data_IF_499531290840
#
_entry.id   IF_499531290840
#
_cell.length_a   1.000
_cell.length_b   1.000
_cell.length_c   1.000
_cell.angle_alpha   90.00
_cell.angle_beta   90.00
_cell.angle_gamma   90.00
#
_symmetry.space_group_name_H-M   'P 1'
#
loop_
_entity.id
_entity.type
_entity.pdbx_description
1 polymer ?
#
# COMPACT_ATOMS: atom_id res chain seq x y z
N UNK A 1 -33.73 12.57 -1.27
CA UNK A 1 -34.72 13.35 -1.09
C UNK A 1 -33.40 14.70 -1.10
N UNK A 2 -32.99 15.36 -0.62
CA UNK A 2 -32.41 16.79 -0.06
C UNK A 2 -33.54 17.33 0.71
N UNK A 3 -33.44 17.71 2.17
CA UNK A 3 -34.60 18.42 2.61
C UNK A 3 -33.49 20.25 2.57
N UNK A 4 -34.70 20.54 1.82
CA UNK A 4 -33.59 22.06 1.98
C UNK A 4 -33.90 23.27 3.07
N UNK A 5 -35.34 22.93 3.97
CA UNK A 5 -35.26 23.47 5.26
C UNK A 5 -36.26 22.72 5.92
N UNK A 6 -35.98 22.62 6.80
CA UNK A 6 -37.31 22.19 7.90
C UNK A 6 -37.67 22.89 9.11
N UNK A 7 -38.46 22.77 9.34
CA UNK A 7 -39.70 23.79 10.63
C UNK A 7 -39.95 22.61 11.38
N UNK A 8 -39.38 22.33 12.62
CA UNK A 8 -39.87 21.27 13.29
C UNK A 8 -40.47 22.12 14.58
N UNK A 9 -41.92 21.63 15.34
CA UNK A 9 -42.37 22.10 16.55
C UNK A 9 -42.57 21.06 17.49
N UNK A 10 -42.70 20.96 18.86
CA UNK A 10 -42.76 20.03 20.08
C UNK A 10 -43.51 20.72 20.86
N UNK A 11 -44.06 19.68 21.53
CA UNK A 11 -44.79 19.77 22.10
C UNK A 11 -44.17 19.49 23.72
N UNK A 12 -43.91 19.89 24.79
CA UNK A 12 -42.94 19.27 26.09
C UNK A 12 -44.22 17.96 26.52
N UNK A 13 -43.95 17.33 27.44
CA UNK A 13 -44.38 16.37 28.02
C UNK A 13 -43.75 15.96 29.26
N UNK A 14 -44.44 15.31 30.43
CA UNK A 14 -44.45 14.71 31.77
C UNK A 14 -44.63 13.33 31.54
N UNK A 15 -43.19 12.37 31.89
CA UNK A 15 -42.91 11.18 32.45
C UNK A 15 -43.30 11.16 33.92
N UNK A 16 -44.20 10.16 34.05
CA UNK A 16 -44.79 9.99 34.83
C UNK A 16 -44.39 8.60 35.29
N UNK A 17 -44.10 8.48 36.87
CA UNK A 17 -43.64 6.89 37.15
C UNK A 17 -44.61 5.92 36.73
N UNK A 18 -44.06 4.86 36.44
CA UNK A 18 -45.79 3.86 36.31
C UNK A 18 -46.32 2.72 37.51
N UNK A 19 -45.22 3.31 38.79
CA UNK A 19 -46.24 3.07 39.81
C UNK A 19 -46.87 4.34 40.96
N UNK A 20 -48.26 3.64 41.29
CA UNK A 20 -49.26 5.10 41.34
C UNK A 20 -48.66 5.31 43.07
N UNK A 21 -48.33 6.68 43.18
CA UNK A 21 -48.05 7.24 44.31
C UNK A 21 -46.55 7.89 44.11
N UNK A 22 -45.60 7.57 43.47
CA UNK A 22 -44.04 8.32 43.73
C UNK A 22 -45.12 9.66 42.68
N UNK A 23 -45.44 11.06 43.37
CA UNK A 23 -45.85 12.25 42.97
C UNK A 23 -44.84 13.33 42.28
N UNK A 24 -44.13 12.38 41.67
CA UNK A 24 -42.75 12.76 40.82
C UNK A 24 -42.86 12.89 39.50
N UNK A 25 -43.22 14.27 38.68
CA UNK A 25 -42.98 14.30 37.37
C UNK A 25 -41.61 14.64 37.05
N UNK A 26 -41.71 14.11 36.04
CA UNK A 26 -40.13 14.74 35.05
C UNK A 26 -40.42 14.96 33.52
N UNK A 27 -40.53 15.85 33.67
CA UNK A 27 -40.69 17.56 32.23
C UNK A 27 -39.71 17.16 30.89
N UNK A 28 -40.10 16.25 30.03
CA UNK A 28 -39.55 17.09 28.54
C UNK A 28 -39.93 18.00 28.42
N UNK A 29 -38.76 18.77 27.98
CA UNK A 29 -38.66 20.01 27.89
C UNK A 29 -38.98 19.87 25.78
N UNK A 30 -37.68 19.21 25.24
CA UNK A 30 -37.85 19.23 23.62
C UNK A 30 -37.03 17.95 23.35
N UNK A 31 -38.01 17.28 22.71
CA UNK A 31 -38.01 15.54 22.83
C UNK A 31 -37.55 14.93 21.53
N UNK A 32 -37.51 16.01 20.89
CA UNK A 32 -36.98 16.02 19.30
C UNK A 32 -35.47 15.57 19.13
N UNK A 33 -35.06 16.40 20.41
CA UNK A 33 -33.48 16.53 20.86
C UNK A 33 -33.09 15.41 21.35
N UNK A 34 -33.59 14.62 21.86
CA UNK A 34 -33.24 13.26 22.22
C UNK A 34 -32.98 12.19 21.14
N UNK A 35 -32.33 11.38 21.67
CA UNK A 35 -31.59 9.77 20.69
C UNK A 35 -32.46 9.15 20.63
N UNK A 36 -32.84 7.77 20.04
CA UNK A 36 -34.03 6.76 19.81
C UNK A 36 -35.07 7.50 20.10
N UNK A 37 -35.71 8.49 20.01
CA UNK A 37 -37.38 8.54 20.40
C UNK A 37 -37.80 7.96 19.32
N UNK A 38 -38.93 7.24 19.22
CA UNK A 38 -39.43 6.67 18.39
C UNK A 38 -40.99 7.05 18.52
N UNK A 39 -41.61 7.90 17.57
CA UNK A 39 -42.60 8.05 17.43
C UNK A 39 -43.26 7.40 16.04
N UNK A 40 -44.59 7.83 16.41
CA UNK A 40 -45.69 7.31 15.38
C UNK A 40 -46.30 8.25 14.54
N UNK A 41 -46.12 8.27 13.36
CA UNK A 41 -46.67 9.33 12.27
C UNK A 41 -48.04 9.06 12.08
N UNK A 42 -48.39 9.86 12.16
CA UNK A 42 -50.30 9.90 12.23
C UNK A 42 -51.32 10.78 11.06
N UNK A 43 -50.12 12.00 10.60
CA UNK A 43 -50.50 12.61 9.62
C UNK A 43 -49.25 12.80 8.38
N UNK A 44 -49.13 12.92 7.43
CA UNK A 44 -48.06 12.88 6.23
C UNK A 44 -48.93 13.55 4.96
N UNK A 45 -48.59 14.63 4.50
CA UNK A 45 -49.03 15.25 3.05
C UNK A 45 -47.97 16.24 2.55
N UNK A 46 -47.44 15.89 1.26
CA UNK A 46 -46.77 16.59 0.51
C UNK A 46 -47.82 17.82 -0.53
N UNK A 47 -47.38 18.61 -0.34
CA UNK A 47 -48.03 20.04 -1.03
C UNK A 47 -46.75 20.36 -1.84
N UNK A 48 -46.99 19.93 -3.37
CA UNK A 48 -46.07 20.46 -4.79
C UNK A 48 -46.17 21.91 -4.69
N UNK A 49 -45.12 22.21 -4.78
CA UNK A 49 -45.29 23.90 -5.45
C UNK A 49 -45.64 23.92 -6.42
N UNK A 50 -46.51 24.73 -6.47
CA UNK A 50 -46.79 25.38 -8.05
C UNK A 50 -45.91 25.85 -8.31
N UNK A 51 -45.92 26.12 -9.66
CA UNK A 51 -44.60 26.60 -10.19
C UNK A 51 -44.93 28.22 -10.82
N UNK A 52 -44.23 29.61 -10.30
CA UNK A 52 -45.17 30.69 -10.73
C UNK A 52 -43.91 30.67 -12.37
N UNK A 53 -44.31 31.44 -13.55
CA UNK A 53 -43.35 31.64 -15.10
C UNK A 53 -41.82 32.32 -14.24
N UNK A 54 -41.80 33.07 -13.04
CA UNK A 54 -40.81 33.89 -12.47
C UNK A 54 -39.64 32.92 -11.73
N UNK A 55 -40.30 31.78 -10.91
CA UNK A 55 -39.83 30.99 -9.92
C UNK A 55 -38.44 30.59 -11.02
N UNK A 56 -39.33 29.75 -12.37
CA UNK A 56 -37.87 29.13 -13.19
C UNK A 56 -37.02 29.39 -13.35
N UNK A 57 -36.96 30.68 -13.58
CA UNK A 57 -35.54 31.47 -13.91
C UNK A 57 -34.78 31.25 -12.92
N UNK A 58 -34.73 31.57 -11.50
CA UNK A 58 -34.16 31.55 -10.49
C UNK A 58 -33.85 30.02 -9.87
N UNK A 59 -34.36 29.30 -10.34
CA UNK A 59 -33.96 27.71 -10.31
C UNK A 59 -32.95 27.18 -10.96
N UNK A 60 -33.02 27.84 -12.31
CA UNK A 60 -32.06 27.44 -13.29
C UNK A 60 -30.33 28.30 -12.65
N UNK A 61 -30.66 29.11 -12.30
CA UNK A 61 -29.25 29.86 -11.63
C UNK A 61 -28.68 29.40 -10.46
N UNK A 62 -29.48 29.02 -9.88
CA UNK A 62 -29.00 27.98 -8.15
C UNK A 62 -29.24 26.95 -8.51
N UNK A 63 -29.28 26.10 -9.42
CA UNK A 63 -29.28 24.80 -9.54
C UNK A 63 -30.34 24.05 -8.68
N UNK A 64 -30.64 24.41 -8.05
CA UNK A 64 -31.78 23.87 -6.81
C UNK A 64 -32.92 23.71 -7.35
N UNK A 65 -33.65 23.12 -7.65
CA UNK A 65 -35.10 22.84 -7.90
C UNK A 65 -36.37 22.47 -6.60
N UNK A 66 -36.70 23.14 -6.20
CA UNK A 66 -37.66 22.55 -4.50
C UNK A 66 -38.86 21.88 -5.34
N UNK A 67 -39.71 20.98 -4.83
CA UNK A 67 -40.82 19.90 -5.80
C UNK A 67 -41.42 19.72 -4.74
N UNK A 68 -41.85 20.72 -3.71
CA UNK A 68 -42.76 21.12 -2.78
C UNK A 68 -42.59 20.49 -1.19
N UNK A 69 -43.22 21.41 -0.55
CA UNK A 69 -43.41 20.72 1.22
C UNK A 69 -43.40 19.88 1.46
N UNK A 70 -43.28 19.14 2.35
CA UNK A 70 -43.92 18.01 3.17
C UNK A 70 -44.09 18.18 4.42
N UNK A 71 -45.38 17.73 5.03
CA UNK A 71 -45.85 18.60 6.47
C UNK A 71 -46.50 16.67 7.14
N UNK A 72 -45.48 16.42 7.98
CA UNK A 72 -45.66 15.20 8.78
C UNK A 72 -45.45 15.47 10.34
N UNK A 73 -46.84 14.86 10.79
CA UNK A 73 -47.20 14.87 12.35
C UNK A 73 -46.65 13.64 13.08
N UNK A 74 -46.16 12.83 13.71
CA UNK A 74 -45.58 12.59 14.51
C UNK A 74 -46.13 12.52 15.99
N UNK A 75 -46.70 11.52 16.61
CA UNK A 75 -47.07 11.29 17.89
C UNK A 75 -46.73 10.22 19.17
N UNK A 76 -46.67 10.75 20.16
CA UNK A 76 -46.39 9.40 21.50
C UNK A 76 -47.70 8.99 22.18
N UNK A 77 -48.41 8.04 21.54
CA UNK A 77 -49.45 7.65 22.81
C UNK A 77 -49.47 7.67 24.26
N UNK A 78 -50.89 8.20 24.67
CA UNK A 78 -50.66 8.53 26.37
C UNK A 78 -50.73 7.10 26.80
N UNK A 79 -49.71 6.98 27.81
CA UNK A 79 -49.74 5.43 28.66
C UNK A 79 -48.46 4.91 28.03
N UNK A 80 -47.59 4.80 27.30
CA UNK A 80 -46.45 4.85 26.25
C UNK A 80 -45.30 4.24 27.56
N UNK A 81 -45.00 3.16 27.59
CA UNK A 81 -44.10 3.29 28.68
C UNK A 81 -42.51 4.19 27.83
N UNK A 82 -41.76 4.45 28.69
CA UNK A 82 -40.38 5.31 27.88
C UNK A 82 -39.79 5.61 28.56
N UNK A 83 -38.32 5.08 28.67
CA UNK A 83 -36.79 5.26 29.44
C UNK A 83 -36.28 6.42 29.03
N UNK A 84 -36.38 7.35 30.17
CA UNK A 84 -35.40 8.22 30.01
C UNK A 84 -34.16 8.45 30.34
N UNK A 85 -32.70 8.89 30.14
CA UNK A 85 -31.72 8.66 30.52
C UNK A 85 -31.22 10.20 30.08
N UNK A 86 -30.80 10.69 31.17
CA UNK A 86 -30.14 12.15 30.93
C UNK A 86 -30.06 12.25 32.50
N UNK A 87 -29.24 13.54 32.62
CA UNK A 87 -29.07 14.37 34.02
C UNK A 87 -30.65 15.04 34.01
N UNK A 88 -31.17 14.99 35.12
CA UNK A 88 -32.29 15.52 35.81
C UNK A 88 -31.66 16.57 37.18
N UNK A 89 -32.41 18.23 36.67
CA UNK A 89 -32.32 19.01 36.74
C UNK A 89 -33.90 19.92 37.27
N UNK A 90 -33.73 20.05 38.76
CA UNK A 90 -35.11 20.61 39.66
C UNK A 90 -34.77 22.02 39.41
N UNK A 91 -36.03 22.38 38.42
CA UNK A 91 -36.01 24.04 38.40
C UNK A 91 -37.02 24.09 38.75
N UNK A 92 -37.26 24.88 39.93
CA UNK A 92 -38.39 25.71 41.14
C UNK A 92 -38.99 24.59 41.43
N UNK A 93 -40.08 23.95 40.63
CA UNK A 93 -41.07 23.02 41.08
C UNK A 93 -41.31 21.72 40.31
N UNK A 94 -40.36 22.28 38.97
CA UNK A 94 -40.58 21.12 37.95
C UNK A 94 -39.14 20.29 37.64
N UNK A 95 -39.12 18.90 38.03
CA UNK A 95 -37.91 17.58 37.35
C UNK A 95 -37.65 18.15 36.01
N UNK A 96 -37.30 18.55 35.60
CA UNK A 96 -36.43 18.75 33.49
C UNK A 96 -35.54 17.57 33.20
N UNK A 97 -35.88 17.16 32.52
CA UNK A 97 -34.66 16.42 31.63
C UNK A 97 -33.88 16.99 30.73
N UNK A 98 -32.64 16.92 30.79
CA UNK A 98 -31.38 17.56 30.09
C UNK A 98 -30.73 16.49 29.72
N UNK A 99 -29.72 16.69 28.49
CA UNK A 99 -28.39 16.54 28.27
C UNK A 99 -27.61 16.80 29.54
N UNK A 100 -26.60 15.55 29.82
CA UNK A 100 -25.68 15.35 30.75
C UNK A 100 -24.20 16.72 30.89
N UNK A 101 -23.90 16.67 29.66
CA UNK A 101 -22.90 17.88 29.23
C UNK A 101 -23.02 18.87 28.30
N UNK A 102 -22.61 19.57 27.61
CA UNK A 102 -23.12 20.60 26.49
C UNK A 102 -22.09 19.12 25.46
N UNK A 103 -23.25 18.78 24.53
CA UNK A 103 -22.76 18.18 23.37
C UNK A 103 -22.86 16.45 23.46
N UNK A 104 -23.21 16.07 24.78
CA UNK A 104 -23.71 15.07 24.77
C UNK A 104 -25.48 14.67 24.47
N UNK A 105 -25.86 13.65 23.93
CA UNK A 105 -26.99 13.53 23.66
C UNK A 105 -27.75 12.80 25.17
N UNK A 106 -29.23 13.03 25.00
CA UNK A 106 -29.44 12.66 25.81
C UNK A 106 -30.63 11.12 25.31
N UNK A 107 -31.34 10.39 26.06
CA UNK A 107 -32.11 9.37 25.47
C UNK A 107 -33.30 9.11 25.97
N UNK A 108 -34.23 8.90 25.02
CA UNK A 108 -35.54 8.83 24.85
C UNK A 108 -36.19 7.46 24.44
N UNK A 109 -36.45 6.92 25.19
CA UNK A 109 -36.44 5.43 23.98
C UNK A 109 -37.53 4.45 24.70
N UNK A 110 -38.51 3.74 23.79
CA UNK A 110 -39.70 2.62 24.34
C UNK A 110 -38.64 1.46 24.53
N UNK A 111 -37.65 1.30 24.88
CA UNK A 111 -37.00 -0.01 25.15
C UNK A 111 -36.81 0.28 26.73
N UNK A 112 -36.63 -0.96 27.40
CA UNK A 112 -36.31 -0.61 29.19
C UNK A 112 -34.29 -0.59 29.39
N UNK A 113 -34.27 0.31 29.86
CA UNK A 113 -32.49 1.10 30.30
C UNK A 113 -31.47 -0.52 29.97
N UNK A 114 -32.19 -1.62 30.68
CA UNK A 114 -30.87 -2.81 30.21
C UNK A 114 -30.88 -3.13 28.57
N UNK A 115 -31.69 -3.02 27.87
CA UNK A 115 -32.04 -3.16 26.32
C UNK A 115 -30.87 -2.03 25.86
N UNK A 116 -31.12 -1.23 26.27
CA UNK A 116 -30.54 -0.12 25.81
C UNK A 116 -29.18 0.02 25.76
N UNK A 117 -28.56 -0.36 27.26
CA UNK A 117 -27.11 -0.51 27.13
C UNK A 117 -26.49 -1.96 26.98
N UNK A 118 -27.57 -2.76 26.43
CA UNK A 118 -26.98 -4.01 25.60
C UNK A 118 -26.78 -4.24 24.46
N UNK A 119 -27.61 -3.42 23.57
CA UNK A 119 -27.46 -2.60 22.43
C UNK A 119 -26.19 -1.90 22.26
N UNK A 120 -25.92 -1.05 22.82
CA UNK A 120 -24.90 0.14 22.76
C UNK A 120 -23.79 -0.84 23.16
N UNK A 121 -23.59 -1.98 24.22
CA UNK A 121 -22.31 -3.13 24.63
C UNK A 121 -22.12 -3.84 23.54
N UNK A 122 -23.05 -3.80 22.86
CA UNK A 122 -22.72 -5.32 21.49
C UNK A 122 -22.48 -4.61 20.33
N UNK A 123 -22.69 -3.62 20.57
CA UNK A 123 -21.77 -2.78 19.16
C UNK A 123 -20.88 -2.19 19.06
N UNK A 124 -20.31 -2.05 20.78
CA UNK A 124 -18.91 -1.64 20.92
C UNK A 124 -18.14 -3.04 21.13
N UNK A 125 -18.34 -4.21 21.02
CA UNK A 125 -18.05 -5.78 21.32
C UNK A 125 -17.80 -5.95 19.87
N UNK A 126 -18.77 -5.73 19.03
CA UNK A 126 -18.82 -6.12 17.24
C UNK A 126 -17.18 -5.01 17.15
N UNK A 127 -17.27 -4.05 17.10
CA UNK A 127 -16.66 -3.22 16.27
C UNK A 127 -15.03 -3.58 17.51
N UNK A 128 -14.99 -3.65 18.44
CA UNK A 128 -13.81 -4.18 19.32
C UNK A 128 -13.05 -5.52 17.99
N UNK A 129 -14.15 -6.53 18.08
CA UNK A 129 -13.56 -7.99 17.64
C UNK A 129 -12.64 -7.74 15.83
N UNK A 130 -13.69 -6.48 15.60
CA UNK A 130 -13.14 -6.27 13.96
C UNK A 130 -12.10 -5.37 14.08
N UNK A 131 -11.64 -4.87 14.90
CA UNK A 131 -10.39 -4.04 14.94
C UNK A 131 -9.49 -5.09 15.46
N UNK A 132 -9.54 -5.98 16.16
CA UNK A 132 -8.45 -6.87 16.12
C UNK A 132 -8.05 -8.06 15.28
N UNK A 133 -9.30 -8.41 14.80
CA UNK A 133 -9.13 -8.85 13.29
C UNK A 133 -8.55 -8.27 12.20
N UNK A 134 -8.69 -6.61 12.16
CA UNK A 134 -8.28 -6.57 10.84
C UNK A 134 -6.59 -5.90 11.17
N UNK A 135 -6.11 -6.29 12.45
CA UNK A 135 -4.71 -5.66 12.76
C UNK A 135 -3.83 -7.29 12.90
N UNK A 136 -4.98 -8.43 13.15
CA UNK A 136 -3.85 -9.15 13.04
C UNK A 136 -3.60 -9.81 11.23
N UNK A 137 -4.51 -9.46 10.58
CA UNK A 137 -4.32 -9.78 9.43
C UNK A 137 -3.06 -8.92 8.53
N UNK A 138 -3.49 -7.71 8.90
CA UNK A 138 -1.96 -6.35 8.52
C UNK A 138 -1.39 -7.14 8.73
N UNK A 139 -0.98 -7.32 10.52
CA UNK A 139 0.72 -8.11 10.39
C UNK A 139 1.18 -9.25 10.09
N UNK A 140 -0.05 -10.04 9.11
CA UNK A 140 0.24 -10.86 9.14
C UNK A 140 0.72 -10.91 7.37
N UNK A 141 -0.07 -10.44 6.92
CA UNK A 141 0.96 -9.67 5.30
C UNK A 141 2.04 -8.74 5.49
N UNK A 142 2.33 -7.78 6.43
CA UNK A 142 3.24 -7.66 6.51
C UNK A 142 4.08 -8.42 6.77
N UNK A 143 4.34 -9.31 7.94
CA UNK A 143 5.28 -10.77 8.06
C UNK A 143 5.49 -11.55 7.17
N UNK A 144 4.46 -11.79 5.79
CA UNK A 144 4.39 -11.97 5.16
C UNK A 144 5.47 -11.84 3.66
N UNK A 145 5.15 -10.24 3.74
CA UNK A 145 5.85 -9.56 2.56
C UNK A 145 7.40 -9.37 2.93
N UNK A 146 7.59 -9.17 4.40
CA UNK A 146 8.86 -9.39 5.01
C UNK A 146 9.61 -10.40 4.37
N UNK A 147 8.88 -11.53 5.09
CA UNK A 147 9.41 -12.84 4.73
C UNK A 147 9.59 -13.23 3.51
N UNK A 148 9.10 -12.79 2.67
CA UNK A 148 8.82 -12.86 1.08
C UNK A 148 10.27 -12.36 0.49
N UNK A 149 10.04 -11.08 0.78
CA UNK A 149 11.43 -10.11 0.00
C UNK A 149 12.09 -10.11 1.22
N UNK A 150 13.00 -10.94 2.42
CA UNK A 150 13.78 -11.64 2.52
C UNK A 150 14.55 -12.57 1.85
N UNK A 151 13.44 -13.56 1.70
CA UNK A 151 13.77 -14.68 1.06
C UNK A 151 14.11 -14.61 -0.55
N UNK A 152 13.38 -13.66 -1.11
CA UNK A 152 13.94 -12.95 -2.13
C UNK A 152 15.16 -12.17 -2.84
N UNK A 153 15.59 -11.40 -1.50
CA UNK A 153 16.95 -10.83 -1.58
C UNK A 153 17.96 -12.53 -1.16
N UNK A 154 17.51 -13.43 -0.03
CA UNK A 154 18.71 -13.79 0.31
C UNK A 154 19.06 -14.75 -0.94
N UNK A 155 18.25 -15.29 -1.94
CA UNK A 155 17.92 -15.98 -3.39
C UNK A 155 19.00 -15.41 -4.46
N UNK A 156 18.88 -13.83 -4.25
CA UNK A 156 19.42 -13.12 -5.22
C UNK A 156 20.77 -12.87 -5.07
N UNK A 157 21.22 -12.49 -3.86
CA UNK A 157 22.56 -12.65 -3.13
C UNK A 157 23.13 -14.19 -3.42
N UNK A 158 22.55 -15.08 -3.26
CA UNK A 158 23.37 -15.96 -3.78
C UNK A 158 23.41 -16.35 -5.59
N UNK A 159 22.37 -16.07 -6.19
CA UNK A 159 22.44 -16.23 -7.63
C UNK A 159 24.07 -15.24 -8.16
N UNK A 160 24.23 -13.70 -7.28
CA UNK A 160 25.03 -13.09 -7.87
C UNK A 160 26.37 -13.64 -7.13
N UNK A 161 26.62 -14.11 -5.83
CA UNK A 161 27.56 -14.80 -5.51
C UNK A 161 28.42 -15.83 -6.60
N UNK A 162 27.46 -16.67 -7.05
CA UNK A 162 27.42 -17.98 -7.96
C UNK A 162 27.81 -17.48 -9.27
N UNK A 163 27.32 -16.43 -9.68
CA UNK A 163 27.48 -15.38 -11.14
C UNK A 163 29.01 -15.11 -10.92
N UNK A 164 29.18 -14.38 -9.86
CA UNK A 164 30.79 -13.50 -9.32
C UNK A 164 31.44 -14.49 -9.08
N UNK A 165 31.40 -15.96 -8.36
CA UNK A 165 32.42 -16.96 -8.97
C UNK A 165 32.86 -17.68 -10.25
N UNK A 166 31.61 -17.52 -10.91
CA UNK A 166 31.70 -18.22 -12.34
C UNK A 166 32.65 -16.99 -12.93
N UNK A 167 32.53 -16.09 -12.67
CA UNK A 167 32.79 -14.80 -13.99
C UNK A 167 34.50 -14.75 -13.29
N UNK A 168 34.76 -15.12 -11.91
CA UNK A 168 36.17 -15.03 -11.74
C UNK A 168 36.87 -16.50 -12.23
N UNK A 169 35.82 -17.51 -11.99
CA UNK A 169 36.97 -18.66 -12.06
C UNK A 169 37.49 -18.40 -14.20
N UNK A 170 36.40 -18.23 -14.45
CA UNK A 170 36.47 -17.87 -16.38
C UNK A 170 37.23 -16.78 -16.45
N UNK A 171 37.99 -15.82 -15.88
CA UNK A 171 38.84 -14.86 -15.87
C UNK A 171 40.04 -15.17 -15.64
N UNK A 172 40.10 -16.30 -14.37
CA UNK A 172 41.82 -17.16 -13.82
C UNK A 172 41.66 -18.46 -15.32
N UNK A 173 41.10 -18.72 -15.98
CA UNK A 173 41.45 -20.03 -17.03
C UNK A 173 41.64 -19.02 -17.88
N UNK A 174 40.82 -18.02 -18.62
CA UNK A 174 41.63 -17.15 -19.57
C UNK A 174 43.20 -16.38 -19.70
N UNK A 175 43.22 -16.27 -18.40
CA UNK A 175 44.75 -15.87 -18.16
C UNK A 175 45.62 -16.61 -18.42
N UNK A 176 45.43 -17.93 -17.47
CA UNK A 176 45.99 -19.27 -17.69
C UNK A 176 46.68 -19.48 -18.92
N UNK A 177 45.32 -19.35 -20.23
CA UNK A 177 45.25 -19.97 -21.93
C UNK A 177 46.24 -18.78 -22.09
N UNK A 178 45.99 -17.52 -21.75
CA UNK A 178 46.56 -16.26 -22.52
C UNK A 178 47.99 -16.42 -21.95
N UNK A 179 48.89 -16.94 -20.85
CA UNK A 179 50.20 -16.99 -20.29
C UNK A 179 50.68 -18.67 -21.43
N UNK A 180 50.08 -19.64 -21.41
CA UNK A 180 50.49 -20.48 -22.03
C UNK A 180 50.83 -20.18 -23.48
N UNK A 181 49.72 -19.48 -24.23
CA UNK A 181 49.16 -19.14 -25.51
C UNK A 181 50.57 -17.89 -25.94
N UNK A 182 50.79 -17.22 -24.76
CA UNK A 182 52.03 -16.12 -24.87
C UNK A 182 53.37 -16.64 -25.12
N UNK A 183 54.06 -17.43 -24.05
CA UNK A 183 55.08 -18.44 -24.00
C UNK A 183 55.12 -19.29 -26.04
N UNK A 184 54.32 -20.03 -25.96
CA UNK A 184 54.05 -20.69 -27.39
C UNK A 184 54.21 -19.89 -28.17
N UNK A 185 53.32 -18.84 -28.32
CA UNK A 185 53.30 -17.67 -29.29
C UNK A 185 55.03 -17.15 -29.54
N UNK A 186 55.91 -16.86 -28.61
CA UNK A 186 56.99 -16.07 -28.57
C UNK A 186 58.31 -17.44 -28.74
N UNK A 187 57.89 -18.68 -28.99
CA UNK A 187 58.56 -19.53 -28.86
C UNK A 187 58.77 -20.24 -30.41
N UNK A 188 57.60 -20.11 -30.98
CA UNK A 188 56.84 -20.45 -32.48
C UNK A 188 58.21 -19.59 -33.58
N UNK A 189 58.41 -20.04 -34.63
CA UNK A 189 59.04 -19.58 -35.85
C UNK A 189 57.81 -18.53 -36.05
N UNK A 190 58.42 -17.26 -36.68
CA UNK A 190 57.84 -16.13 -37.19
C UNK A 190 57.78 -16.09 -38.49
N UNK A 191 57.90 -17.17 -39.26
CA UNK A 191 57.49 -17.21 -41.06
C UNK A 191 56.17 -18.42 -40.83
N UNK A 192 56.37 -19.69 -40.01
CA UNK A 192 55.23 -20.67 -39.84
C UNK A 192 54.15 -20.69 -38.81
N UNK A 193 54.38 -19.86 -37.46
CA UNK A 193 53.92 -20.28 -36.35
C UNK A 193 53.81 -21.25 -35.96
N UNK A 194 53.72 -22.77 -36.74
CA UNK A 194 53.79 -23.80 -36.02
C UNK A 194 54.66 -24.53 -35.70
N UNK A 195 56.07 -24.28 -36.04
CA UNK A 195 57.15 -25.25 -35.32
C UNK A 195 57.82 -24.38 -34.37
N UNK A 196 58.58 -24.84 -33.66
CA UNK A 196 59.47 -23.55 -32.85
C UNK A 196 60.69 -23.13 -33.57
N UNK A 197 61.31 -22.19 -32.63
CA UNK A 197 62.43 -21.48 -33.02
C UNK A 197 63.95 -22.44 -33.03
N UNK A 198 64.48 -22.86 -33.79
CA UNK A 198 65.43 -23.61 -33.91
C UNK A 198 66.82 -22.95 -34.68
N UNK A 199 66.51 -22.12 -34.85
CA UNK A 199 67.68 -21.18 -35.62
C UNK A 199 68.49 -19.99 -35.29
N UNK A 200 69.77 -19.81 -35.26
CA UNK A 200 70.26 -18.52 -34.89
C UNK A 200 70.67 -18.14 -35.70
N UNK A 201 70.96 -16.68 -36.66
CA UNK A 201 71.23 -15.97 -37.68
C UNK A 201 72.54 -15.37 -37.24
N UNK A 202 73.56 -15.80 -37.63
CA UNK A 202 74.89 -14.75 -37.29
C UNK A 202 75.25 -13.39 -38.25
N UNK A 203 75.77 -12.84 -37.43
CA UNK A 203 75.77 -11.44 -37.84
C UNK A 203 75.36 -10.46 -37.17
N UNK A 204 73.69 -11.43 -37.45
CA UNK A 204 72.47 -10.45 -36.68
C UNK A 204 71.95 -10.63 -35.24
N UNK A 205 71.96 -12.08 -35.20
CA UNK A 205 71.57 -12.48 -33.88
C UNK A 205 70.03 -13.25 -33.76
N UNK A 206 69.42 -12.89 -34.02
CA UNK A 206 68.22 -13.01 -34.45
C UNK A 206 67.87 -14.37 -34.59
N UNK A 207 66.87 -14.86 -33.26
CA UNK A 207 66.26 -16.20 -32.99
C UNK A 207 64.74 -16.26 -33.47
N UNK A 208 64.48 -16.51 -34.83
CA UNK A 208 63.21 -16.22 -35.41
C UNK A 208 62.48 -17.38 -35.88
N UNK A 209 63.46 -18.04 -36.62
CA UNK A 209 63.03 -19.63 -37.87
C UNK A 209 63.30 -20.82 -37.52
N UNK A 210 62.56 -21.48 -37.62
CA UNK A 210 62.43 -23.11 -37.65
C UNK A 210 63.55 -23.37 -38.60
N UNK A 211 64.11 -24.44 -38.64
CA UNK A 211 65.21 -24.93 -39.91
C UNK A 211 64.20 -25.00 -41.36
N UNK A 212 63.44 -25.43 -41.11
CA UNK A 212 62.21 -26.15 -42.54
C UNK A 212 61.90 -24.36 -43.50
N UNK A 213 61.57 -23.68 -42.23
CA UNK A 213 61.23 -21.88 -42.91
C UNK A 213 62.68 -21.54 -43.19
N UNK A 214 64.06 -21.45 -42.64
CA UNK A 214 64.86 -21.17 -43.14
C UNK A 214 65.30 -21.31 -44.72
N UNK A 215 65.15 -22.52 -44.73
CA UNK A 215 65.52 -23.87 -46.30
C UNK A 215 64.79 -23.33 -47.05
N UNK A 216 63.48 -22.53 -46.71
CA UNK A 216 62.27 -22.13 -47.77
C UNK A 216 62.42 -20.81 -48.27
N UNK A 217 63.20 -19.93 -47.06
CA UNK A 217 63.77 -18.38 -47.22
C UNK A 217 63.97 -18.40 -49.44
N UNK A 218 63.83 -17.64 -49.53
CA UNK A 218 63.95 -16.76 -50.96
C UNK A 218 65.57 -16.18 -51.14
N UNK A 219 66.48 -16.69 -52.60
CA UNK A 219 67.74 -16.59 -52.28
C UNK A 219 67.91 -14.63 -52.63
N UNK A 220 68.66 -13.76 -52.38
CA UNK A 220 69.69 -13.98 -51.15
C UNK A 220 68.45 -14.43 -49.97
N UNK A 221 69.28 -15.47 -48.89
CA UNK A 221 68.70 -15.15 -47.38
C UNK A 221 68.93 -14.24 -46.54
N UNK A 222 67.56 -13.51 -45.76
CA UNK A 222 67.38 -12.40 -45.37
C UNK A 222 66.86 -12.96 -43.70
N UNK A 223 67.40 -12.26 -42.78
CA UNK A 223 66.41 -12.29 -41.61
C UNK A 223 65.40 -11.74 -41.77
N UNK A 224 64.24 -12.06 -41.45
CA UNK A 224 62.79 -11.94 -41.63
C UNK A 224 62.62 -10.49 -40.68
N UNK A 225 63.38 -10.71 -39.54
CA UNK A 225 63.11 -9.61 -37.92
C UNK A 225 64.02 -8.29 -38.75
N UNK A 226 65.28 -8.22 -39.16
CA UNK A 226 65.88 -6.98 -39.24
C UNK A 226 66.47 -6.59 -40.91
N UNK A 227 65.97 -8.39 -41.78
CA UNK A 227 66.72 -7.78 -43.50
C UNK A 227 67.69 -8.10 -43.40
N UNK A 228 68.69 -8.17 -42.59
CA UNK A 228 70.33 -8.02 -42.42
C UNK A 228 70.48 -9.75 -43.31
N UNK A 229 71.35 -9.47 -44.27
CA UNK A 229 72.13 -10.58 -45.20
C UNK A 229 72.30 -11.92 -44.28
N UNK A 230 71.89 -13.29 -44.01
CA UNK A 230 72.33 -14.11 -43.73
C UNK A 230 73.94 -15.09 -43.84
N UNK A 231 74.61 -14.84 -43.26
CA UNK A 231 76.09 -15.27 -43.46
C UNK A 231 76.32 -16.91 -43.46
N UNK A 232 75.85 -17.20 -42.28
CA UNK A 232 75.99 -18.60 -41.21
C UNK A 232 74.97 -19.05 -40.12
N UNK A 233 74.31 -19.81 -40.04
CA UNK A 233 73.28 -20.63 -39.22
C UNK A 233 73.72 -21.39 -38.56
N UNK A 234 73.20 -21.07 -37.23
CA UNK A 234 73.66 -22.28 -36.11
C UNK A 234 72.47 -22.80 -35.55
N UNK A 235 71.93 -24.26 -35.38
CA UNK A 235 71.07 -24.98 -35.21
C UNK A 235 70.93 -24.78 -33.53
N UNK A 236 70.02 -24.38 -32.86
CA UNK A 236 69.57 -24.41 -31.53
C UNK A 236 68.75 -25.78 -30.86
N UNK A 237 69.67 -26.79 -30.41
CA UNK A 237 68.87 -27.87 -29.68
C UNK A 237 68.36 -27.27 -28.25
N UNK A 238 66.55 -27.24 -28.32
CA UNK A 238 66.18 -27.13 -27.00
C UNK A 238 66.12 -28.55 -26.58
N UNK A 239 66.80 -28.63 -25.15
CA UNK A 239 66.35 -29.61 -24.33
C UNK A 239 65.19 -30.04 -23.63
#
# INVERSE_FOLDING_TARGET
KKIIHQRTNTTPFDLVPQEEGAGVTVRVMKPLDATELSLETVYEKFHPSVQSFTDVIGHYISGERPKGIQETEQMLKVGTALTGVGELVLDSTTIKLQPPKQGMPYYLSTMDFNSLLQKQESNVRFWKILTVLFGFATCAVLFFVLRKQYRHQRERRHLKQMQDEFRQAQERLMRERNAEGGETLRNACVVCLSNTKSCVFLECGHICSCTGCYQALPEPKTCPMCRQAISRLVPLYNS
#
